data_IF_017525665253
#
_entry.id   IF_017525665253
#
_cell.length_a   1.000
_cell.length_b   1.000
_cell.length_c   1.000
_cell.angle_alpha   90.00
_cell.angle_beta   90.00
_cell.angle_gamma   90.00
#
_symmetry.space_group_name_H-M   'P 1'
#
loop_
_entity.id
_entity.type
_entity.pdbx_description
1 polymer ?
#
# COMPACT_ATOMS: atom_id res chain seq x y z
N UNK A 1 35.82 14.56 7.46
CA UNK A 1 35.76 14.36 9.28
C UNK A 1 34.70 13.32 9.27
N UNK A 2 34.97 12.34 9.41
CA UNK A 2 34.55 11.19 10.26
C UNK A 2 34.75 11.07 11.56
N UNK A 3 34.17 11.29 12.69
CA UNK A 3 34.26 10.61 14.14
C UNK A 3 33.07 11.29 15.16
N UNK A 4 32.35 12.02 14.70
CA UNK A 4 31.22 12.02 15.95
C UNK A 4 30.01 11.00 16.27
N UNK A 5 29.64 10.25 15.57
CA UNK A 5 28.68 9.07 15.69
C UNK A 5 29.07 7.99 16.24
N UNK A 6 30.19 7.85 16.84
CA UNK A 6 30.33 6.62 17.84
C UNK A 6 30.63 6.60 18.89
N UNK A 7 30.00 7.57 19.83
CA UNK A 7 29.96 7.62 21.08
C UNK A 7 28.83 8.10 22.29
N UNK A 8 27.49 7.71 20.95
CA UNK A 8 26.54 7.42 22.48
C UNK A 8 26.29 6.08 22.67
N UNK A 9 27.68 6.18 23.77
CA UNK A 9 27.71 5.19 24.69
C UNK A 9 26.12 4.91 25.76
N UNK A 10 24.79 4.24 25.36
CA UNK A 10 23.54 3.93 25.89
C UNK A 10 24.02 3.10 27.01
N UNK A 11 24.34 3.91 28.30
CA UNK A 11 24.12 3.67 29.81
C UNK A 11 23.30 2.41 29.82
N UNK A 12 24.09 1.16 30.01
CA UNK A 12 23.01 0.07 30.52
C UNK A 12 22.30 0.59 31.72
N UNK A 13 20.80 0.13 32.15
CA UNK A 13 20.06 0.30 33.08
C UNK A 13 20.85 -0.53 34.31
N UNK A 14 21.42 0.05 35.54
CA UNK A 14 21.72 -0.78 36.45
C UNK A 14 21.08 -1.11 37.45
N UNK A 15 19.60 -1.34 36.89
CA UNK A 15 18.30 -2.09 37.92
C UNK A 15 18.38 -2.93 38.11
N UNK A 16 18.35 -4.27 38.69
CA UNK A 16 17.91 -5.93 39.18
C UNK A 16 16.98 -6.09 37.88
N UNK A 17 15.70 -5.45 38.42
CA UNK A 17 14.30 -5.14 38.24
C UNK A 17 14.60 -5.65 36.41
N UNK A 18 15.27 -4.38 35.68
CA UNK A 18 15.25 -4.14 34.19
C UNK A 18 15.74 -5.40 33.65
N UNK A 19 16.40 -6.62 34.33
CA UNK A 19 17.19 -7.60 33.66
C UNK A 19 16.29 -8.28 33.89
N UNK A 20 15.72 -8.66 34.94
CA UNK A 20 14.33 -9.50 35.08
C UNK A 20 13.29 -9.65 34.02
N UNK A 21 13.01 -8.21 33.29
CA UNK A 21 12.10 -7.87 32.33
C UNK A 21 12.97 -8.26 31.00
N UNK A 22 14.13 -8.10 30.87
CA UNK A 22 15.17 -9.17 29.66
C UNK A 22 14.92 -10.17 29.84
N UNK A 23 14.68 -11.04 30.40
CA UNK A 23 15.16 -12.71 30.77
C UNK A 23 13.77 -12.91 30.27
N UNK A 24 12.57 -12.52 30.76
CA UNK A 24 10.90 -12.77 29.67
C UNK A 24 11.54 -12.90 28.30
N UNK A 25 11.63 -14.26 28.09
CA UNK A 25 11.51 -14.33 26.04
C UNK A 25 10.10 -13.61 26.03
N UNK A 26 10.26 -12.34 25.75
CA UNK A 26 9.19 -11.35 24.93
C UNK A 26 8.92 -11.68 23.15
N UNK A 27 8.48 -13.45 23.12
CA UNK A 27 8.30 -13.59 21.99
C UNK A 27 7.24 -12.89 21.61
N UNK A 28 6.26 -12.29 22.32
CA UNK A 28 5.49 -11.11 21.41
C UNK A 28 5.95 -10.11 21.45
N UNK A 29 7.06 -9.54 22.13
CA UNK A 29 7.95 -7.96 21.30
C UNK A 29 8.86 -7.99 20.47
N UNK A 30 9.25 -9.62 20.30
CA UNK A 30 10.03 -9.64 19.07
C UNK A 30 9.33 -9.96 17.88
N UNK A 31 7.78 -10.35 18.11
CA UNK A 31 7.30 -10.30 16.57
C UNK A 31 6.69 -9.02 16.65
N UNK A 32 6.53 -8.07 17.48
CA UNK A 32 5.77 -6.64 17.30
C UNK A 32 6.85 -5.71 16.58
N UNK A 33 8.16 -5.80 16.91
CA UNK A 33 9.04 -5.60 15.92
C UNK A 33 9.93 -5.46 14.57
N UNK A 34 9.36 -7.36 14.88
CA UNK A 34 10.05 -7.81 13.28
C UNK A 34 8.35 -7.70 12.30
N UNK A 35 7.47 -7.51 12.76
CA UNK A 35 6.28 -7.10 12.07
C UNK A 35 6.41 -5.66 11.46
N UNK A 36 6.99 -4.89 12.82
CA UNK A 36 7.08 -3.63 12.38
C UNK A 36 8.04 -3.56 11.67
N UNK A 37 9.58 -3.67 11.43
CA UNK A 37 10.28 -3.69 10.57
C UNK A 37 9.85 -3.97 9.03
N UNK A 38 9.37 -5.41 9.06
CA UNK A 38 8.78 -5.79 7.96
C UNK A 38 8.19 -5.00 6.71
N UNK A 39 6.80 -4.91 7.78
CA UNK A 39 5.73 -3.66 7.38
C UNK A 39 6.45 -2.13 7.06
N UNK A 40 7.57 -1.98 7.39
CA UNK A 40 8.02 -0.52 7.25
C UNK A 40 9.10 -0.56 6.09
N UNK A 41 9.60 -1.85 6.05
CA UNK A 41 10.80 -2.36 4.78
C UNK A 41 9.72 -2.13 2.86
N UNK A 42 8.64 -3.15 3.78
CA UNK A 42 7.57 -3.28 2.59
C UNK A 42 7.18 -1.90 1.90
N UNK A 43 6.80 -0.81 3.16
CA UNK A 43 6.42 0.39 2.77
C UNK A 43 7.11 1.18 2.13
N UNK A 44 8.71 1.49 2.71
CA UNK A 44 9.65 1.96 1.77
C UNK A 44 10.11 1.59 0.61
N UNK A 45 9.57 0.18 0.40
CA UNK A 45 10.00 0.00 -1.03
C UNK A 45 8.51 -0.04 -1.56
N UNK A 46 7.56 -0.07 -0.94
CA UNK A 46 6.39 0.38 -2.21
C UNK A 46 6.60 1.88 -2.74
N UNK A 47 6.87 2.80 -1.82
CA UNK A 47 6.77 4.08 -1.82
C UNK A 47 8.17 4.29 -3.02
N UNK A 48 9.20 4.26 -3.20
CA UNK A 48 9.89 4.20 -4.06
C UNK A 48 9.77 3.34 -5.26
N UNK A 49 9.27 2.09 -4.89
CA UNK A 49 8.72 1.98 -6.94
C UNK A 49 7.54 2.96 -7.41
N UNK A 50 6.50 3.22 -6.59
CA UNK A 50 5.37 4.28 -7.10
C UNK A 50 6.34 5.06 -7.26
N UNK A 51 7.18 5.72 -6.60
CA UNK A 51 8.10 7.18 -7.21
C UNK A 51 8.90 7.05 -8.18
N UNK A 52 9.46 5.62 -9.09
CA UNK A 52 10.01 5.85 -9.79
C UNK A 52 9.27 5.65 -11.02
N UNK A 53 7.87 5.36 -10.73
CA UNK A 53 6.61 4.89 -12.31
C UNK A 53 6.38 6.26 -12.31
N UNK A 54 6.01 7.27 -13.27
CA UNK A 54 4.97 8.24 -13.69
C UNK A 54 3.56 8.07 -13.51
N UNK A 55 3.34 7.43 -13.86
CA UNK A 55 1.65 6.77 -13.35
C UNK A 55 1.33 6.69 -11.56
N UNK A 56 2.51 6.07 -11.31
CA UNK A 56 1.60 5.29 -10.16
C UNK A 56 2.19 7.04 -9.02
N UNK A 57 3.57 7.67 -9.46
CA UNK A 57 3.62 8.68 -8.20
C UNK A 57 2.85 9.98 -8.66
N UNK A 58 2.21 10.15 -9.97
CA UNK A 58 1.10 10.83 -9.69
C UNK A 58 -0.27 10.47 -9.46
N UNK A 59 -0.27 9.23 -9.49
CA UNK A 59 -1.83 8.70 -8.77
C UNK A 59 -1.39 8.99 -7.01
N UNK A 60 -0.25 8.53 -6.54
CA UNK A 60 0.14 9.19 -5.15
C UNK A 60 0.29 10.42 -4.55
N UNK A 61 0.68 11.05 -5.63
CA UNK A 61 0.30 12.93 -5.35
C UNK A 61 -0.83 12.88 -5.45
N UNK A 62 -1.70 12.47 -6.13
CA UNK A 62 -3.24 13.06 -6.21
C UNK A 62 -3.72 12.36 -4.92
N UNK A 63 -3.40 11.16 -4.38
CA UNK A 63 -4.00 10.56 -2.61
C UNK A 63 -3.43 11.29 -1.57
N UNK A 64 -2.07 11.39 -1.90
CA UNK A 64 -1.83 12.40 -0.66
C UNK A 64 -2.29 13.92 -0.91
N UNK A 65 -2.43 14.60 -1.77
CA UNK A 65 -2.95 15.93 -1.93
C UNK A 65 -4.84 15.76 -1.14
N UNK A 66 -5.51 14.45 -1.89
CA UNK A 66 -6.91 14.54 -1.45
C UNK A 66 -7.00 14.11 0.25
N UNK A 67 -5.80 13.03 0.79
CA UNK A 67 -5.93 13.42 2.42
C UNK A 67 -5.84 14.13 3.09
N UNK A 68 -4.63 15.21 2.63
CA UNK A 68 -4.84 16.38 3.76
C UNK A 68 -5.70 17.34 3.59
N UNK A 69 -6.53 17.44 2.15
CA UNK A 69 -7.78 17.90 2.43
C UNK A 69 -8.96 17.46 3.41
N UNK A 70 -8.57 16.03 3.20
CA UNK A 70 -9.67 15.51 4.58
C UNK A 70 -9.47 15.46 5.58
N UNK A 71 -8.24 15.49 6.01
CA UNK A 71 -7.65 15.85 7.22
C UNK A 71 -7.74 17.33 8.01
N UNK A 72 -9.34 17.81 7.98
CA UNK A 72 -10.20 19.16 8.56
C UNK A 72 -9.25 19.94 9.28
N UNK A 73 -8.35 19.57 9.85
CA UNK A 73 -6.77 20.22 10.88
C UNK A 73 -6.29 21.53 9.91
N UNK A 74 -6.29 21.31 9.11
CA UNK A 74 -5.67 21.81 7.78
C UNK A 74 -6.78 22.69 7.20
N UNK A 75 -7.04 24.22 7.62
CA UNK A 75 -8.11 25.22 6.60
C UNK A 75 -7.75 24.31 5.26
N UNK A 76 -8.81 23.88 5.08
CA UNK A 76 -8.48 22.92 3.91
C UNK A 76 -8.03 23.55 3.12
N UNK A 77 -6.89 23.68 2.34
CA UNK A 77 -6.43 24.42 1.04
C UNK A 77 -6.85 24.32 -0.20
N UNK A 78 -7.62 25.45 -0.83
CA UNK A 78 -8.33 25.13 -2.36
C UNK A 78 -7.08 24.60 -3.04
N UNK A 79 -6.11 24.40 -3.18
CA UNK A 79 -4.83 24.05 -3.78
C UNK A 79 -4.56 22.85 -3.45
N UNK A 80 -4.85 21.80 -2.68
CA UNK A 80 -4.91 20.30 -2.40
C UNK A 80 -5.67 19.92 -2.94
N UNK A 81 -7.63 20.27 -3.31
CA UNK A 81 -8.28 20.13 -4.23
C UNK A 81 -7.55 20.10 -6.38
N UNK A 82 -7.11 21.53 -6.35
CA UNK A 82 -6.29 21.09 -7.52
C UNK A 82 -5.72 20.17 -8.05
N UNK A 83 -4.73 20.61 -6.81
CA UNK A 83 -3.66 19.32 -6.95
C UNK A 83 -3.69 17.93 -6.60
N UNK A 84 -4.78 17.28 -6.32
CA UNK A 84 -5.52 16.26 -6.16
C UNK A 84 -5.51 15.62 -7.68
N UNK A 85 -6.60 16.53 -8.24
CA UNK A 85 -7.79 16.04 -9.34
C UNK A 85 -6.64 16.07 -10.81
N UNK A 86 -5.50 17.34 -10.81
CA UNK A 86 -4.39 17.39 -11.85
C UNK A 86 -3.53 16.35 -11.85
N UNK A 87 -3.38 15.95 -10.41
CA UNK A 87 -2.31 14.81 -10.55
C UNK A 87 -3.27 12.79 -10.64
N UNK A 88 -4.62 13.24 -10.16
CA UNK A 88 -5.18 12.35 -11.01
C UNK A 88 -5.39 11.88 -12.10
N UNK A 89 -6.00 13.21 -13.23
CA UNK A 89 -5.97 13.42 -13.97
C UNK A 89 -5.09 12.66 -15.03
N UNK A 90 -3.68 13.72 -14.46
CA UNK A 90 -2.65 13.36 -15.26
C UNK A 90 -1.89 11.49 -14.83
N UNK A 91 -1.97 11.07 -14.12
CA UNK A 91 -1.91 9.56 -13.79
C UNK A 91 -2.71 9.02 -14.26
N UNK A 92 -4.30 8.56 -14.49
CA UNK A 92 -5.06 8.35 -15.62
C UNK A 92 -4.79 8.63 -16.75
N UNK A 93 -4.34 9.77 -17.43
CA UNK A 93 -4.38 9.39 -18.36
C UNK A 93 -3.11 9.15 -18.84
N UNK A 94 -1.94 9.02 -18.14
CA UNK A 94 -0.64 8.08 -18.24
C UNK A 94 -0.72 6.33 -18.38
N UNK A 95 -1.82 6.19 -17.30
CA UNK A 95 -2.31 4.57 -17.35
C UNK A 95 -2.95 4.36 -18.76
N UNK A 96 -3.89 5.09 -18.89
CA UNK A 96 -4.52 4.72 -20.26
C UNK A 96 -4.21 4.38 -21.58
N UNK A 97 -2.46 5.27 -21.41
CA UNK A 97 -2.12 4.76 -22.97
C UNK A 97 -1.17 3.95 -22.56
N UNK A 98 -0.72 3.53 -21.81
CA UNK A 98 0.09 2.47 -21.02
C UNK A 98 -0.97 1.21 -20.92
N UNK A 99 -1.85 0.90 -20.92
CA UNK A 99 -2.70 -0.21 -20.88
C UNK A 99 -3.30 -0.56 -22.32
N UNK A 100 -2.79 0.31 -23.75
CA UNK A 100 -3.16 0.05 -24.80
C UNK A 100 -1.90 -0.45 -25.47
N UNK A 101 -0.85 -0.02 -24.85
CA UNK A 101 0.56 -1.19 -25.11
C UNK A 101 0.68 -2.70 -24.96
N UNK A 102 0.83 -3.44 -26.02
CA UNK A 102 0.61 -4.76 -26.37
C UNK A 102 1.53 -5.50 -24.99
N UNK A 103 1.31 -6.68 -23.90
CA UNK A 103 2.41 -7.18 -23.15
C UNK A 103 2.85 -6.30 -22.17
N UNK A 104 2.19 -5.19 -22.15
CA UNK A 104 2.16 -3.86 -20.30
C UNK A 104 1.26 -3.99 -19.61
N UNK A 105 -0.07 -4.07 -20.36
CA UNK A 105 -1.94 -4.31 -19.28
C UNK A 105 -1.42 -4.79 -18.21
N UNK A 106 -1.02 -5.59 -17.65
CA UNK A 106 -0.39 -6.30 -16.76
C UNK A 106 0.75 -6.60 -15.72
N UNK A 107 1.67 -5.48 -15.96
CA UNK A 107 3.01 -5.04 -15.64
C UNK A 107 2.29 -4.81 -13.85
N UNK A 108 4.08 -4.91 -13.18
CA UNK A 108 3.69 -4.92 -12.25
C UNK A 108 3.40 -2.89 -11.79
N UNK A 109 3.72 -2.38 -12.94
CA UNK A 109 3.68 -0.63 -12.61
C UNK A 109 2.48 0.05 -12.77
N UNK A 110 1.41 -0.74 -13.63
CA UNK A 110 -0.02 -0.71 -14.47
C UNK A 110 -1.11 -1.42 -13.03
N UNK A 111 -0.48 -2.58 -12.25
CA UNK A 111 -1.16 -3.10 -11.26
C UNK A 111 -0.92 -2.01 -10.07
N UNK A 112 0.25 -1.35 -9.77
CA UNK A 112 0.34 -0.55 -8.75
C UNK A 112 -0.45 0.49 -9.01
N UNK A 113 -0.49 1.03 -9.91
CA UNK A 113 -1.59 2.49 -10.59
C UNK A 113 -2.64 1.94 -10.39
N UNK A 114 -3.34 0.36 -11.12
CA UNK A 114 -5.05 -0.03 -10.38
C UNK A 114 -5.16 0.26 -9.17
N UNK A 115 -4.02 -0.29 -8.20
CA UNK A 115 -4.35 -0.61 -6.97
C UNK A 115 -4.52 0.61 -5.96
N UNK A 116 -3.65 1.89 -6.75
CA UNK A 116 -3.79 2.90 -6.02
C UNK A 116 -5.18 3.61 -6.55
N UNK A 117 -5.78 3.47 -7.37
CA UNK A 117 -6.92 3.48 -8.40
C UNK A 117 -8.00 3.45 -7.12
N UNK A 118 -8.10 2.09 -7.13
CA UNK A 118 -8.77 1.62 -6.19
C UNK A 118 -9.45 2.02 -4.40
N UNK A 119 -7.69 2.35 -3.83
CA UNK A 119 -7.72 2.89 -3.06
C UNK A 119 -8.32 4.36 -2.91
N UNK A 120 -7.78 5.14 -4.01
CA UNK A 120 -8.29 6.17 -4.12
C UNK A 120 -9.89 6.81 -4.22
N UNK A 121 -10.55 5.79 -4.89
CA UNK A 121 -12.15 5.99 -5.89
C UNK A 121 -12.16 4.83 -4.24
N UNK A 122 -12.10 4.33 -3.42
CA UNK A 122 -12.58 4.02 -2.01
C UNK A 122 -12.61 4.90 -0.73
N UNK A 123 -11.68 6.19 -1.29
CA UNK A 123 -11.90 7.41 0.17
C UNK A 123 -12.55 8.25 -0.49
N UNK A 124 -12.19 8.85 -2.00
CA UNK A 124 -12.69 10.10 -2.02
C UNK A 124 -13.41 10.08 -3.66
N UNK A 125 -13.64 8.78 -4.50
CA UNK A 125 -14.35 8.80 -5.59
C UNK A 125 -16.10 7.88 -5.29
N UNK A 126 -16.58 7.64 -6.40
CA UNK A 126 -18.10 6.98 -6.66
C UNK A 126 -17.89 5.42 -6.18
N UNK A 127 -18.98 5.30 -5.58
CA UNK A 127 -19.37 3.77 -5.64
C UNK A 127 -18.80 2.76 -7.25
N UNK A 128 -19.54 2.91 -8.11
CA UNK A 128 -19.07 2.90 -9.79
C UNK A 128 -17.78 2.71 -10.05
N UNK A 129 -16.70 3.94 -9.98
CA UNK A 129 -15.59 3.89 -9.69
C UNK A 129 -14.40 2.58 -9.23
N UNK A 130 -15.03 3.06 -7.88
CA UNK A 130 -14.45 1.78 -6.75
C UNK A 130 -14.89 -0.16 -7.59
N UNK A 131 -15.68 0.19 -8.13
CA UNK A 131 -15.81 -1.03 -8.81
C UNK A 131 -15.55 -1.78 -9.99
N UNK A 132 -15.50 -0.46 -10.92
CA UNK A 132 -14.68 -0.81 -11.84
C UNK A 132 -13.13 -1.09 -12.19
N UNK A 133 -12.40 -0.25 -11.07
CA UNK A 133 -11.16 -0.29 -10.99
C UNK A 133 -10.93 -1.76 -9.99
N UNK A 134 -11.73 -2.05 -9.00
CA UNK A 134 -11.38 -3.39 -8.53
C UNK A 134 -11.68 -4.64 -9.53
N UNK A 135 -12.86 -4.07 -10.58
CA UNK A 135 -12.69 -5.61 -11.62
C UNK A 135 -11.88 -5.57 -12.79
N UNK A 136 -11.11 -4.54 -12.84
CA UNK A 136 -9.78 -3.84 -13.75
C UNK A 136 -8.59 -4.87 -12.76
N UNK A 137 -8.48 -4.59 -11.59
CA UNK A 137 -7.53 -5.23 -10.30
C UNK A 137 -8.14 -6.47 -10.37
N UNK A 138 -8.69 -7.07 -10.67
CA UNK A 138 -8.95 -8.78 -10.47
C UNK A 138 -8.75 -9.20 -11.66
N UNK A 139 -9.11 -8.47 -12.97
CA UNK A 139 -8.82 -9.24 -14.19
C UNK A 139 -7.53 -9.07 -14.31
N UNK A 140 -6.62 -8.40 -14.33
CA UNK A 140 -5.02 -7.90 -13.98
C UNK A 140 -4.48 -8.99 -13.56
N UNK A 141 -4.74 -9.10 -12.22
CA UNK A 141 -4.11 -10.06 -11.15
C UNK A 141 -4.30 -11.75 -11.76
N UNK A 142 -5.75 -11.49 -11.83
CA UNK A 142 -6.04 -13.28 -13.07
C UNK A 142 -5.01 -13.30 -13.75
N UNK A 143 -5.06 -12.56 -14.90
CA UNK A 143 -3.78 -12.73 -15.98
C UNK A 143 -2.40 -13.23 -15.97
N UNK A 144 -1.87 -12.62 -14.56
CA UNK A 144 -0.77 -12.90 -13.65
C UNK A 144 -0.47 -14.25 -13.31
N UNK A 145 -2.39 -15.02 -13.22
CA UNK A 145 -1.74 -16.43 -12.65
C UNK A 145 -2.05 -15.80 -10.60
N UNK A 146 -2.84 -15.02 -10.77
CA UNK A 146 -2.85 -15.02 -9.24
C UNK A 146 -2.25 -13.99 -8.53
N UNK A 147 -2.64 -13.65 -6.53
CA UNK A 147 -1.48 -13.09 -6.08
C UNK A 147 -0.10 -13.57 -5.61
N UNK A 148 0.07 -15.14 -5.80
CA UNK A 148 0.55 -15.63 -5.47
C UNK A 148 2.30 -15.80 -6.79
N UNK A 149 1.58 -15.40 -7.71
CA UNK A 149 2.13 -15.03 -9.44
C UNK A 149 3.44 -13.77 -8.58
N UNK A 150 3.31 -13.02 -7.67
CA UNK A 150 4.29 -11.54 -7.69
C UNK A 150 5.49 -11.98 -6.90
N UNK A 151 5.65 -13.20 -7.24
CA UNK A 151 7.24 -13.42 -6.07
C UNK A 151 8.29 -12.58 -6.37
N UNK A 152 8.69 -12.26 -7.65
CA UNK A 152 9.35 -11.35 -7.95
C UNK A 152 9.53 -9.76 -7.25
N UNK A 153 7.96 -9.56 -6.87
CA UNK A 153 7.50 -7.94 -6.34
C UNK A 153 7.18 -8.20 -5.24
N UNK A 154 7.72 -8.42 -3.62
CA UNK A 154 7.27 -9.20 -2.70
C UNK A 154 6.41 -8.05 -1.84
N UNK A 155 6.58 -6.89 -2.34
CA UNK A 155 6.31 -5.91 -2.09
C UNK A 155 4.27 -5.10 -2.61
N UNK A 156 4.89 -5.60 -3.99
CA UNK A 156 3.07 -5.52 -4.73
C UNK A 156 2.44 -6.21 -3.94
N UNK A 157 3.27 -7.99 -3.70
CA UNK A 157 2.39 -8.91 -3.88
C UNK A 157 1.87 -8.76 -1.88
N UNK A 158 2.54 -8.27 -1.18
CA UNK A 158 1.70 -7.85 -0.27
C UNK A 158 0.23 -6.95 0.26
N UNK A 159 0.99 -5.98 -0.89
CA UNK A 159 -0.01 -4.90 -1.09
C UNK A 159 -1.62 -5.60 -1.74
N UNK A 160 -1.42 -6.69 -2.66
CA UNK A 160 -2.75 -7.16 -3.14
C UNK A 160 -3.30 -8.00 -2.62
N UNK A 161 -2.46 -8.57 -1.21
CA UNK A 161 -2.90 -9.79 -0.02
C UNK A 161 -3.89 -8.86 0.93
N UNK A 162 -3.40 -7.65 1.14
CA UNK A 162 -4.20 -6.85 1.96
C UNK A 162 -5.20 -5.67 1.85
N UNK A 163 -4.97 -5.43 0.17
CA UNK A 163 -6.00 -4.54 -0.03
C UNK A 163 -7.51 -4.68 0.29
N UNK A 164 -7.76 -5.86 0.42
CA UNK A 164 -9.27 -6.39 0.63
C UNK A 164 -9.73 -6.23 1.99
N UNK A 165 -8.77 -6.36 2.93
CA UNK A 165 -8.38 -5.60 4.62
C UNK A 165 -8.30 -4.79 4.67
N UNK A 166 -7.59 -3.35 4.25
CA UNK A 166 -7.10 -2.27 4.28
C UNK A 166 -8.14 -1.39 4.73
N UNK A 167 -7.57 -0.54 5.25
CA UNK A 167 -8.39 0.93 5.79
C UNK A 167 -8.65 2.04 5.55
N UNK A 168 -9.39 2.60 5.59
CA UNK A 168 -9.51 4.28 5.30
C UNK A 168 -8.35 4.86 5.42
N UNK A 169 -8.11 6.11 4.08
CA UNK A 169 -6.78 7.38 4.62
C UNK A 169 -5.47 6.15 4.87
N UNK A 170 -5.13 5.16 5.22
CA UNK A 170 -3.75 4.53 4.78
C UNK A 170 -3.58 4.33 3.23
N UNK A 171 -2.21 5.15 2.87
CA UNK A 171 -1.81 5.07 1.77
C UNK A 171 -1.28 3.71 1.47
N UNK A 172 -0.77 3.03 2.94
CA UNK A 172 0.14 1.94 2.44
C UNK A 172 -0.78 0.66 2.81
N UNK A 173 -2.22 1.01 2.88
CA UNK A 173 -2.68 0.02 2.37
C UNK A 173 -3.26 -1.06 4.10
N UNK A 174 -2.18 -1.46 4.46
CA UNK A 174 -2.00 -1.63 5.74
C UNK A 174 -2.25 -0.71 7.15
N UNK A 175 -2.64 -1.15 8.06
CA UNK A 175 -2.32 -0.84 9.35
C UNK A 175 -2.59 -1.67 10.67
N UNK A 176 -2.16 -1.44 11.76
CA UNK A 176 -1.81 -2.02 13.09
C UNK A 176 -3.18 -2.58 13.37
N UNK A 177 -2.79 -3.73 13.99
CA UNK A 177 -4.21 -4.31 14.83
C UNK A 177 -5.28 -3.46 15.11
N UNK A 178 -4.96 -2.53 16.33
CA UNK A 178 -6.15 -1.70 16.73
C UNK A 178 -6.28 -0.19 15.55
N UNK A 179 -6.20 -0.14 14.63
CA UNK A 179 -6.71 0.65 13.34
C UNK A 179 -8.17 1.08 13.72
N UNK A 180 -8.39 2.49 14.57
CA UNK A 180 -9.33 2.78 14.49
C UNK A 180 -10.04 2.83 13.61
N UNK A 181 -9.90 3.14 12.15
CA UNK A 181 -10.05 3.59 10.71
C UNK A 181 -11.27 2.17 10.34
N UNK A 182 -12.09 2.79 9.44
CA UNK A 182 -13.11 1.84 8.75
C UNK A 182 -12.16 0.92 8.02
N UNK A 183 -12.48 -0.35 7.11
CA UNK A 183 -12.61 -1.13 6.12
C UNK A 183 -12.65 0.03 4.88
N UNK A 184 -11.95 0.27 4.31
CA UNK A 184 -11.86 -0.17 2.77
C UNK A 184 -13.50 -0.21 2.00
N UNK A 185 -12.85 -1.85 2.19
CA UNK A 185 -14.16 -2.93 1.75
C UNK A 185 -14.40 -3.35 2.36
N UNK A 186 -15.75 -3.28 3.28
CA UNK A 186 -16.62 -4.04 4.61
C UNK A 186 -16.58 -5.17 4.26
N UNK A 187 -17.24 -5.53 2.87
CA UNK A 187 -17.35 -6.79 2.61
C UNK A 187 -16.33 -7.86 1.97
N UNK A 188 -14.64 -7.07 2.12
CA UNK A 188 -13.67 -7.48 1.62
C UNK A 188 -13.52 -7.10 -0.04
N UNK A 189 -12.39 -7.14 -0.25
CA UNK A 189 -12.32 -7.50 -1.74
C UNK A 189 -11.05 -8.53 -1.94
N UNK A 190 -11.95 -9.62 -2.56
CA UNK A 190 -11.15 -10.97 -3.20
C UNK A 190 -10.60 -10.85 -4.63
N UNK A 191 -9.20 -10.94 -4.37
CA UNK A 191 -8.52 -10.88 -5.57
C UNK A 191 -7.99 -12.67 -5.94
N UNK A 192 -8.10 -12.98 -6.79
CA UNK A 192 -7.85 -14.57 -7.29
C UNK A 192 -6.25 -14.97 -7.17
N UNK A 193 -6.79 -16.15 -5.71
CA UNK A 193 -5.01 -17.13 -5.51
C UNK A 193 -4.53 -17.76 -6.44
N UNK A 194 -3.56 -17.90 -6.23
CA UNK A 194 -2.47 -18.81 -7.40
C UNK A 194 -3.51 -20.08 -7.62
N UNK A 195 -3.18 -21.09 -8.98
CA UNK A 195 -3.80 -22.76 -8.70
C UNK A 195 -4.83 -23.11 -8.67
N UNK A 196 -5.89 -22.46 -7.71
CA UNK A 196 -7.21 -23.11 -7.15
C UNK A 196 -7.80 -22.83 -8.53
N UNK A 197 -7.55 -22.32 -9.54
CA UNK A 197 -8.37 -22.66 -11.22
C UNK A 197 -8.08 -23.57 -12.01
N UNK A 198 -7.56 -24.61 -11.72
CA UNK A 198 -6.86 -25.91 -12.45
C UNK A 198 -8.02 -26.97 -12.00
N UNK A 199 -9.37 -26.74 -11.22
CA UNK A 199 -9.90 -27.97 -10.58
C UNK A 199 -11.90 -27.44 -10.93
N UNK A 200 -11.67 -26.81 -12.33
CA UNK A 200 -12.98 -27.18 -13.19
C UNK A 200 -13.10 -27.62 -14.30
N UNK A 201 -12.50 -28.10 -15.16
CA UNK A 201 -12.27 -29.50 -15.99
C UNK A 201 -13.03 -30.82 -15.97
N UNK A 202 -14.58 -30.52 -16.15
CA UNK A 202 -15.11 -31.22 -16.90
C UNK A 202 -16.02 -32.60 -16.08
#
# INVERSE_FOLDING_TARGET
>A
MNEDLARIQIKRPQNPRVEQYLQQPKQGFLLTTQSWISSRDILESSIAFMLENDTSRHLLFAYAYAMRRAHRAADGNPQDQVDAERNLGRGTNILWNRLQMAGHASSDANLQAVLLLVAYSADFGQENEVRLHTDALRTMVDQRGGTDAFTNNPSLQHQLLVIGSSRRFHLTLDCESGCPDLLRFPDGLRLPQGANHSRMDT
#
